data_IF_411993874332
#
_entry.id   IF_411993874332
#
_cell.length_a   1.000
_cell.length_b   1.000
_cell.length_c   1.000
_cell.angle_alpha   90.00
_cell.angle_beta   90.00
_cell.angle_gamma   90.00
#
_symmetry.space_group_name_H-M   'P 1'
#
loop_
_entity.id
_entity.type
_entity.pdbx_description
1 polymer ?
#
# COMPACT_ATOMS: atom_id res chain seq x y z
N UNK A 1 22.13 -20.96 -13.13
CA UNK A 1 20.60 -20.44 -13.56
C UNK A 1 20.51 -19.78 -12.43
N UNK A 2 20.56 -18.36 -13.23
CA UNK A 2 20.52 -17.59 -11.88
C UNK A 2 18.88 -17.42 -11.26
N UNK A 3 18.42 -17.94 -9.43
CA UNK A 3 17.75 -18.40 -9.03
C UNK A 3 16.58 -16.86 -9.33
N UNK A 4 15.40 -17.22 -9.79
CA UNK A 4 14.22 -16.10 -9.93
C UNK A 4 14.17 -14.91 -9.21
N UNK A 5 14.51 -15.46 -7.59
CA UNK A 5 14.83 -14.18 -6.27
C UNK A 5 15.83 -13.65 -6.65
N UNK A 6 17.12 -13.88 -7.09
CA UNK A 6 18.16 -13.00 -7.22
C UNK A 6 18.30 -12.42 -8.41
N UNK A 7 17.65 -12.62 -9.23
CA UNK A 7 17.19 -11.66 -10.54
C UNK A 7 16.45 -10.73 -10.36
N UNK A 8 15.50 -10.93 -8.93
CA UNK A 8 14.38 -9.85 -8.51
C UNK A 8 15.54 -8.68 -7.45
N UNK A 9 16.00 -9.21 -6.94
CA UNK A 9 16.66 -8.68 -6.12
C UNK A 9 17.97 -7.87 -6.82
N UNK A 10 18.74 -8.13 -7.61
CA UNK A 10 19.80 -7.53 -8.24
C UNK A 10 18.88 -6.66 -9.05
N UNK A 11 17.68 -6.46 -9.84
CA UNK A 11 17.02 -5.85 -10.71
C UNK A 11 16.34 -4.43 -9.60
N UNK A 12 16.45 -4.69 -8.26
CA UNK A 12 15.72 -3.49 -7.25
C UNK A 12 17.00 -2.98 -6.72
N UNK A 13 18.07 -3.76 -6.60
CA UNK A 13 19.19 -2.59 -6.18
C UNK A 13 19.84 -2.10 -7.07
N UNK A 14 19.49 -2.19 -8.96
CA UNK A 14 19.88 -1.52 -9.85
C UNK A 14 19.13 -0.23 -9.84
N UNK A 15 17.66 0.07 -9.45
CA UNK A 15 16.92 0.60 -9.68
C UNK A 15 16.93 1.69 -8.42
N UNK A 16 16.94 0.80 -7.31
CA UNK A 16 17.32 1.97 -5.82
C UNK A 16 18.76 2.62 -6.22
N UNK A 17 19.83 2.27 -6.57
CA UNK A 17 20.84 3.27 -7.14
C UNK A 17 20.32 4.43 -7.52
N UNK A 18 19.68 4.64 -8.31
CA UNK A 18 19.13 5.98 -9.13
C UNK A 18 18.64 7.13 -8.24
N UNK A 19 18.86 8.32 -8.51
CA UNK A 19 18.72 9.73 -7.31
C UNK A 19 17.05 9.74 -7.22
N UNK A 20 16.26 9.55 -8.36
CA UNK A 20 15.03 9.43 -8.51
C UNK A 20 14.06 8.86 -7.71
N UNK A 21 14.54 7.26 -8.19
CA UNK A 21 14.07 6.72 -7.38
C UNK A 21 13.79 6.46 -5.30
N UNK A 22 15.15 6.74 -5.34
CA UNK A 22 15.14 6.94 -3.78
C UNK A 22 14.38 8.56 -3.59
N UNK A 23 14.41 8.84 -4.05
CA UNK A 23 13.43 10.49 -3.87
C UNK A 23 11.61 10.15 -3.76
N UNK A 24 11.18 9.60 -4.70
CA UNK A 24 10.27 8.76 -4.75
C UNK A 24 10.04 7.66 -3.16
N UNK A 25 11.11 6.71 -3.12
CA UNK A 25 11.19 6.11 -1.77
C UNK A 25 11.21 6.49 -0.94
N UNK A 26 11.19 7.70 -0.85
CA UNK A 26 11.44 8.70 0.99
C UNK A 26 10.39 9.14 1.01
N UNK A 27 9.53 9.20 -0.04
CA UNK A 27 7.66 9.59 0.20
C UNK A 27 6.75 7.88 0.78
N UNK A 28 7.65 6.96 0.80
CA UNK A 28 6.86 5.95 0.64
C UNK A 28 6.19 5.75 2.33
N UNK A 29 7.13 6.48 3.11
CA UNK A 29 6.11 6.90 4.77
C UNK A 29 5.23 6.76 4.74
N UNK A 30 4.23 7.71 3.94
CA UNK A 30 2.98 8.56 4.01
C UNK A 30 2.36 7.76 2.80
N UNK A 31 2.94 7.20 1.96
CA UNK A 31 1.93 6.32 0.92
C UNK A 31 1.55 4.68 1.74
N UNK A 32 3.01 4.13 1.94
CA UNK A 32 2.53 2.41 2.54
C UNK A 32 2.91 2.36 3.78
N UNK A 33 3.69 3.24 4.62
CA UNK A 33 3.99 2.52 6.42
C UNK A 33 2.49 2.92 7.18
N UNK A 34 1.81 4.14 6.37
CA UNK A 34 1.08 5.31 7.32
C UNK A 34 -0.39 4.07 7.28
N UNK A 35 -0.94 3.85 5.99
CA UNK A 35 -1.91 2.50 5.32
C UNK A 35 -1.41 1.70 6.36
N UNK A 36 -0.51 1.01 6.37
CA UNK A 36 -0.21 -0.20 7.20
C UNK A 36 -0.09 0.00 8.12
N UNK A 37 0.02 0.64 9.13
CA UNK A 37 0.00 1.14 10.60
C UNK A 37 -1.81 1.61 10.97
N UNK A 38 -2.27 1.85 9.87
CA UNK A 38 -3.69 1.95 10.20
C UNK A 38 -4.66 1.00 9.97
N UNK A 39 -4.38 -0.03 9.24
CA UNK A 39 -4.70 -0.95 9.04
C UNK A 39 -4.83 -1.75 9.99
N UNK A 40 -3.57 -2.21 10.72
CA UNK A 40 -3.17 -3.17 12.17
C UNK A 40 -3.39 -2.34 13.51
N UNK A 41 -3.77 -1.05 13.58
CA UNK A 41 -4.02 -0.39 14.22
C UNK A 41 -6.07 -0.08 14.44
N UNK A 42 -6.47 -0.34 12.89
CA UNK A 42 -7.96 0.28 13.30
C UNK A 42 -8.99 -1.22 12.74
N UNK A 43 -8.31 -1.79 11.41
CA UNK A 43 -8.92 -2.80 11.40
C UNK A 43 -8.10 -3.95 12.31
N UNK A 44 -7.39 -4.03 12.87
CA UNK A 44 -6.96 -4.85 14.09
C UNK A 44 -6.57 -6.57 13.43
N UNK A 45 -6.05 -6.28 12.10
CA UNK A 45 -5.59 -6.90 11.16
C UNK A 45 -4.10 -7.57 11.43
N UNK A 46 -3.82 -7.97 12.51
CA UNK A 46 -2.94 -8.67 13.08
C UNK A 46 -2.94 -10.11 12.96
N UNK A 47 -3.36 -10.34 12.81
CA UNK A 47 -4.08 -11.78 12.74
C UNK A 47 -5.05 -11.60 11.67
N UNK A 48 -5.37 -12.91 10.54
CA UNK A 48 -6.13 -13.33 10.04
C UNK A 48 -6.91 -13.66 10.37
N UNK A 49 -8.44 -14.03 10.59
CA UNK A 49 -9.52 -14.88 11.28
C UNK A 49 -9.63 -15.98 10.63
N UNK A 50 -9.29 -15.44 9.21
CA UNK A 50 -9.78 -16.85 8.01
C UNK A 50 -8.35 -18.00 7.78
N UNK A 51 -8.67 -18.90 7.54
CA UNK A 51 -7.45 -19.78 7.13
C UNK A 51 -7.10 -19.96 5.54
N UNK A 52 -6.49 -20.21 5.34
CA UNK A 52 -6.34 -20.07 3.82
C UNK A 52 -6.22 -18.93 2.44
N UNK A 53 -5.25 -18.92 1.85
CA UNK A 53 -5.03 -18.13 1.31
C UNK A 53 -6.03 -16.95 0.48
N UNK A 54 -7.12 -17.52 -0.54
CA UNK A 54 -8.06 -16.97 -0.63
C UNK A 54 -8.92 -16.11 -0.17
N UNK A 55 -9.26 -16.87 1.27
CA UNK A 55 -9.97 -16.13 2.22
C UNK A 55 -9.40 -14.81 3.03
N UNK A 56 -8.01 -15.20 3.43
CA UNK A 56 -6.99 -14.22 3.64
C UNK A 56 -6.95 -12.89 2.87
N UNK A 57 -6.37 -13.42 1.64
CA UNK A 57 -6.49 -12.29 0.52
C UNK A 57 -7.79 -11.42 0.39
N UNK A 58 -9.13 -12.07 0.43
CA UNK A 58 -10.65 -11.37 0.75
C UNK A 58 -10.22 -10.57 1.79
N UNK A 59 -10.40 -10.78 3.04
CA UNK A 59 -9.93 -9.99 3.68
C UNK A 59 -9.06 -8.64 3.88
N UNK A 60 -8.00 -9.20 3.38
CA UNK A 60 -7.09 -8.10 2.82
C UNK A 60 -7.45 -7.12 1.95
N UNK A 61 -7.98 -7.31 0.95
CA UNK A 61 -8.90 -6.61 -0.33
C UNK A 61 -9.43 -5.67 0.60
N UNK A 62 -10.85 -6.37 1.27
CA UNK A 62 -12.07 -5.40 2.15
C UNK A 62 -11.04 -4.64 2.96
N UNK A 63 -9.83 -4.88 3.85
CA UNK A 63 -9.32 -3.51 4.56
C UNK A 63 -9.09 -2.65 4.27
N UNK A 64 -8.51 -2.60 2.57
CA UNK A 64 -7.64 -2.27 1.65
C UNK A 64 -8.73 -1.10 0.79
N UNK A 65 -9.59 -1.40 0.45
CA UNK A 65 -11.24 -0.58 0.01
C UNK A 65 -11.42 0.15 1.10
N UNK A 66 -11.57 0.12 2.30
CA UNK A 66 -12.23 0.45 3.27
C UNK A 66 -11.63 1.54 3.57
N UNK A 67 -9.84 1.76 3.65
CA UNK A 67 -8.86 2.44 3.73
C UNK A 67 -9.02 3.85 2.27
N UNK A 68 -8.94 2.85 1.49
CA UNK A 68 -9.02 3.90 0.04
C UNK A 68 -10.33 4.58 -0.05
N UNK A 69 -11.60 4.40 0.42
CA UNK A 69 -12.86 4.61 0.37
C UNK A 69 -12.40 5.94 1.34
N UNK A 70 -12.14 5.41 2.71
CA UNK A 70 -12.43 6.54 3.50
C UNK A 70 -11.10 7.32 3.17
N UNK A 71 -9.98 7.49 2.78
CA UNK A 71 -9.57 8.58 2.05
C UNK A 71 -9.98 9.33 0.84
N UNK A 72 -10.72 8.70 -0.28
CA UNK A 72 -11.54 9.59 -0.65
C UNK A 72 -12.46 10.62 -0.09
N UNK A 73 -13.49 9.91 0.47
CA UNK A 73 -13.92 10.63 1.70
C UNK A 73 -13.38 12.22 1.91
N UNK A 74 -12.03 11.84 2.86
CA UNK A 74 -11.49 12.84 3.70
C UNK A 74 -10.64 13.90 2.17
N UNK A 75 -10.35 13.36 1.10
CA UNK A 75 -10.02 14.29 0.22
C UNK A 75 -10.82 15.35 -0.80
N UNK A 76 -11.87 14.34 -1.02
CA UNK A 76 -12.69 14.32 -2.24
C UNK A 76 -14.44 15.02 -1.81
N UNK A 77 -14.64 14.48 -0.81
CA UNK A 77 -16.22 14.57 -0.22
C UNK A 77 -16.79 16.01 -0.33
N UNK A 78 -15.61 17.29 -0.17
CA UNK A 78 -16.61 18.16 -0.75
C UNK A 78 -15.97 18.41 -2.49
N UNK A 79 -17.33 18.36 -3.53
CA UNK A 79 -17.43 18.94 -4.74
C UNK A 79 -16.58 19.97 -5.04
N UNK A 80 -15.28 20.67 -5.26
CA UNK A 80 -15.04 21.64 -6.15
C UNK A 80 -16.11 21.76 -7.10
N UNK A 81 -17.08 22.36 -6.67
CA UNK A 81 -17.71 23.55 -7.11
C UNK A 81 -16.69 24.59 -7.87
N UNK A 82 -15.66 24.56 -8.87
CA UNK A 82 -15.03 25.36 -10.11
C UNK A 82 -15.82 26.49 -10.60
N UNK A 83 -16.23 27.49 -9.65
CA UNK A 83 -17.14 28.31 -10.31
C UNK A 83 -17.00 28.71 -12.13
N UNK A 84 -17.77 28.89 -12.80
CA UNK A 84 -17.84 29.03 -14.06
C UNK A 84 -17.29 30.93 -13.91
#
# INVERSE_FOLDING_TARGET
MINKEEAGIRKFKEEMGKEEIKAIYKRRGEVAEFPNAWIKSKFKVRQFVLQGLKKVEMESLWASIAYNIKQWIRICWKPQFVGY
#
